data_IF_002942996907
#
_entry.id   IF_002942996907
#
_cell.length_a   1.000
_cell.length_b   1.000
_cell.length_c   1.000
_cell.angle_alpha   90.00
_cell.angle_beta   90.00
_cell.angle_gamma   90.00
#
_symmetry.space_group_name_H-M   'P 1'
#
loop_
_entity.id
_entity.type
_entity.pdbx_description
1 polymer ?
#
# COMPACT_ATOMS: atom_id res chain seq x y z
N UNK A 1 4.20 -17.27 -4.13
CA UNK A 1 3.31 -15.61 -3.72
C UNK A 1 4.27 -14.80 -4.11
N UNK A 2 3.47 -13.51 -4.76
CA UNK A 2 4.12 -12.33 -4.55
C UNK A 2 2.82 -11.17 -5.06
N UNK A 3 3.23 -10.52 -5.47
CA UNK A 3 2.79 -9.46 -5.67
C UNK A 3 3.11 -8.72 -7.10
N UNK A 4 2.17 -7.76 -8.28
CA UNK A 4 2.30 -7.28 -8.82
C UNK A 4 1.40 -5.60 -8.63
N UNK A 5 2.41 -4.43 -8.51
CA UNK A 5 1.69 -3.01 -7.92
C UNK A 5 0.56 -3.69 -6.75
N UNK A 6 0.94 -4.52 -5.89
CA UNK A 6 0.32 -4.50 -4.95
C UNK A 6 -0.92 -5.51 -5.23
N UNK A 7 -1.26 -6.08 -6.00
CA UNK A 7 -2.37 -7.22 -6.47
C UNK A 7 -1.34 -8.31 -6.42
N UNK A 8 -2.38 -9.28 -5.22
CA UNK A 8 -1.55 -10.75 -4.78
C UNK A 8 -1.61 -11.16 -6.30
N UNK A 9 -0.39 -12.15 -6.18
CA UNK A 9 -0.43 -13.41 -7.30
C UNK A 9 0.06 -14.70 -6.59
N UNK A 10 -0.50 -15.46 -7.09
CA UNK A 10 0.21 -16.73 -6.72
C UNK A 10 0.55 -17.64 -7.94
N UNK A 11 1.32 -18.57 -8.64
CA UNK A 11 1.57 -19.66 -8.96
C UNK A 11 1.25 -21.01 -7.78
N UNK A 12 0.07 -21.86 -8.67
CA UNK A 12 -0.46 -23.27 -7.61
C UNK A 12 -0.82 -24.76 -8.85
N UNK A 13 -0.82 -25.34 -8.51
CA UNK A 13 -1.24 -26.59 -8.91
C UNK A 13 -2.58 -27.51 -8.00
N UNK A 14 -3.53 -27.59 -9.11
CA UNK A 14 -4.46 -28.46 -8.17
C UNK A 14 -5.46 -28.94 -9.69
N UNK A 15 -4.61 -30.16 -10.05
CA UNK A 15 -4.85 -31.30 -10.74
C UNK A 15 -6.22 -31.32 -10.73
N UNK A 16 -7.21 -31.56 -11.15
CA UNK A 16 -8.53 -32.35 -11.53
C UNK A 16 -9.27 -31.55 -10.12
N UNK A 17 -9.35 -30.55 -9.93
CA UNK A 17 -9.82 -30.06 -8.91
C UNK A 17 -10.97 -28.87 -9.88
N UNK A 18 -12.44 -29.02 -8.96
CA UNK A 18 -13.35 -28.29 -9.57
C UNK A 18 -13.60 -26.38 -9.49
N UNK A 19 -12.99 -26.57 -8.52
CA UNK A 19 -12.87 -25.17 -7.62
C UNK A 19 -11.53 -24.85 -7.20
N UNK A 20 -11.30 -23.47 -7.18
CA UNK A 20 -9.92 -23.59 -5.86
C UNK A 20 -10.12 -22.58 -5.25
N UNK A 21 -10.53 -22.31 -3.57
CA UNK A 21 -10.53 -21.04 -2.89
C UNK A 21 -9.21 -20.33 -2.35
N UNK A 22 -8.70 -19.30 -2.70
CA UNK A 22 -7.22 -18.43 -2.42
C UNK A 22 -7.81 -17.73 -1.20
N UNK A 23 -7.23 -18.11 -0.15
CA UNK A 23 -7.54 -17.49 1.14
C UNK A 23 -5.75 -15.96 1.47
N UNK A 24 -6.49 -15.29 2.00
CA UNK A 24 -5.21 -14.23 2.36
C UNK A 24 -5.78 -13.42 3.79
N UNK A 25 -4.64 -14.04 4.63
CA UNK A 25 -4.86 -13.40 6.28
C UNK A 25 -3.65 -12.53 6.81
N UNK A 26 -4.12 -12.04 7.46
CA UNK A 26 -3.11 -10.83 8.27
C UNK A 26 -2.46 -11.84 9.63
N UNK A 27 -2.89 -12.65 9.98
CA UNK A 27 -2.04 -13.52 10.79
C UNK A 27 -2.34 -15.16 10.37
N UNK A 28 -1.62 -16.42 10.91
CA UNK A 28 -1.62 -17.38 10.28
C UNK A 28 -2.09 -18.53 10.88
N UNK A 29 -3.11 -18.00 12.08
CA UNK A 29 -3.86 -18.56 13.15
C UNK A 29 -4.81 -19.25 12.17
N UNK A 30 -5.09 -20.11 12.72
CA UNK A 30 -6.02 -21.72 12.08
C UNK A 30 -7.10 -22.10 12.77
N UNK A 31 -8.26 -22.16 12.78
CA UNK A 31 -9.56 -22.98 12.62
C UNK A 31 -9.12 -24.38 12.96
N UNK A 32 -9.90 -25.54 13.74
CA UNK A 32 -10.17 -26.48 13.49
C UNK A 32 -10.15 -27.05 12.47
N UNK A 33 -11.02 -26.76 11.61
CA UNK A 33 -11.35 -27.49 9.70
C UNK A 33 -9.54 -27.07 9.19
N UNK A 34 -8.45 -26.35 9.78
CA UNK A 34 -7.59 -26.03 9.19
C UNK A 34 -7.26 -24.56 8.17
N UNK A 35 -8.90 -24.26 8.10
CA UNK A 35 -9.22 -22.86 7.70
C UNK A 35 -8.62 -21.50 8.69
N UNK A 36 -8.29 -20.62 7.72
CA UNK A 36 -7.45 -19.17 8.69
C UNK A 36 -8.97 -18.51 9.37
N UNK A 37 -8.44 -18.71 10.68
CA UNK A 37 -9.77 -17.75 11.65
C UNK A 37 -10.43 -16.56 10.55
N UNK A 38 -11.63 -16.55 11.14
CA UNK A 38 -12.38 -15.36 9.80
C UNK A 38 -11.75 -14.39 10.44
N UNK A 39 -11.49 -13.81 11.47
CA UNK A 39 -11.07 -12.46 11.76
C UNK A 39 -9.95 -12.12 11.25
N UNK A 40 -9.21 -12.52 11.06
CA UNK A 40 -7.71 -12.33 10.44
C UNK A 40 -7.91 -12.51 8.93
N UNK A 41 -8.94 -13.25 8.28
CA UNK A 41 -9.66 -13.25 6.74
C UNK A 41 -9.60 -11.55 6.51
N UNK A 42 -8.95 -11.81 5.70
CA UNK A 42 -8.83 -10.36 4.95
C UNK A 42 -9.41 -10.46 3.39
N UNK A 43 -8.97 -11.30 2.53
CA UNK A 43 -9.40 -11.55 1.10
C UNK A 43 -10.01 -13.46 0.71
N UNK A 44 -10.89 -13.03 0.08
CA UNK A 44 -11.22 -14.47 -0.45
C UNK A 44 -11.62 -14.90 -2.10
N UNK A 45 -10.47 -15.11 -2.57
CA UNK A 45 -10.48 -15.14 -4.37
C UNK A 45 -11.13 -16.59 -4.07
N UNK A 46 -12.01 -16.61 -5.76
CA UNK A 46 -12.40 -18.04 -6.19
C UNK A 46 -11.99 -18.28 -7.58
N UNK A 47 -11.31 -19.29 -7.94
CA UNK A 47 -10.63 -19.40 -9.43
C UNK A 47 -11.84 -19.64 -9.78
N UNK A 48 -11.49 -18.98 -11.34
CA UNK A 48 -12.82 -19.65 -12.55
C UNK A 48 -11.84 -20.89 -13.09
N UNK A 49 -12.97 -22.28 -13.61
CA UNK A 49 -11.97 -22.97 -14.26
C UNK A 49 -10.74 -22.67 -15.22
N UNK A 50 -11.16 -21.69 -15.83
CA UNK A 50 -9.89 -20.80 -17.04
C UNK A 50 -8.48 -20.72 -15.94
N UNK A 51 -8.86 -20.19 -14.72
CA UNK A 51 -7.36 -19.44 -14.29
C UNK A 51 -6.86 -20.72 -13.69
N UNK A 52 -7.89 -21.78 -12.91
CA UNK A 52 -7.32 -23.29 -13.13
C UNK A 52 -6.29 -24.01 -13.43
N UNK A 53 -6.55 -23.84 -14.88
CA UNK A 53 -6.19 -24.35 -16.48
C UNK A 53 -4.40 -23.74 -16.24
N UNK A 54 -4.51 -22.35 -15.97
CA UNK A 54 -3.42 -21.40 -16.25
C UNK A 54 -2.61 -21.79 -14.83
N UNK A 55 -3.01 -22.14 -14.10
CA UNK A 55 -2.02 -22.43 -12.55
C UNK A 55 -1.55 -20.95 -12.53
N UNK A 56 -2.13 -19.91 -12.26
CA UNK A 56 -2.02 -18.40 -12.29
C UNK A 56 -2.89 -17.78 -11.02
N UNK A 57 -2.92 -17.13 -10.06
CA UNK A 57 -4.19 -16.11 -9.88
C UNK A 57 -2.90 -15.24 -9.68
N UNK A 58 -4.19 -14.25 -10.16
CA UNK A 58 -4.08 -12.43 -9.69
C UNK A 58 -5.11 -12.07 -9.62
N UNK A 59 -5.04 -11.55 -7.88
CA UNK A 59 -6.00 -10.54 -7.40
C UNK A 59 -6.39 -9.28 -8.57
N UNK A 60 -7.88 -8.98 -8.71
CA UNK A 60 -8.34 -8.25 -9.34
C UNK A 60 -8.37 -6.79 -8.34
N UNK A 61 -8.26 -6.84 -6.68
CA UNK A 61 -7.96 -6.16 -5.74
C UNK A 61 -6.77 -5.81 -5.07
N UNK A 62 -6.38 -4.68 -4.88
CA UNK A 62 -4.66 -4.05 -4.00
C UNK A 62 -5.00 -4.30 -2.77
N UNK A 63 -3.59 -4.20 -2.37
CA UNK A 63 -3.73 -5.33 -0.84
C UNK A 63 -2.92 -4.09 -0.15
N UNK A 64 -3.17 -3.05 1.33
CA UNK A 64 -2.43 -2.68 1.64
C UNK A 64 -0.94 -3.06 1.93
N UNK A 65 0.01 -2.36 1.60
CA UNK A 65 1.67 -2.95 2.10
C UNK A 65 1.48 -3.73 3.69
N UNK A 66 2.11 -4.48 3.87
CA UNK A 66 1.97 -5.22 4.91
C UNK A 66 2.44 -6.68 5.08
N UNK A 67 2.58 -7.81 5.81
CA UNK A 67 2.93 -8.90 5.76
C UNK A 67 1.93 -10.00 5.81
N UNK A 68 1.21 -10.89 4.99
CA UNK A 68 0.05 -11.75 5.24
C UNK A 68 0.55 -13.28 4.54
N UNK A 69 -0.52 -14.03 4.95
CA UNK A 69 -0.35 -15.35 4.68
C UNK A 69 -1.65 -15.74 3.83
N UNK A 70 -1.16 -16.53 2.65
CA UNK A 70 -1.79 -17.08 1.65
C UNK A 70 -2.22 -18.85 2.13
N UNK A 71 -2.82 -19.21 2.17
CA UNK A 71 -3.14 -20.74 1.85
C UNK A 71 -4.48 -20.89 0.45
N UNK A 72 -4.23 -21.39 0.04
CA UNK A 72 -4.90 -22.13 -0.74
C UNK A 72 -5.95 -23.25 -0.59
N UNK A 73 -7.43 -23.59 -1.18
CA UNK A 73 -8.18 -24.88 -0.81
C UNK A 73 -8.22 -25.84 -2.08
N UNK A 74 -8.07 -26.48 -2.90
CA UNK A 74 -8.58 -27.13 -3.93
C UNK A 74 -9.96 -27.82 -3.26
N UNK A 75 -10.88 -28.07 -4.46
CA UNK A 75 -12.38 -29.14 -4.11
C UNK A 75 -11.52 -30.39 -5.59
N UNK A 76 -11.94 -31.53 -4.71
CA UNK A 76 -11.96 -32.32 -6.04
C UNK A 76 -12.92 -31.84 -6.88
N UNK A 77 -13.10 -32.90 -8.36
CA UNK A 77 -13.77 -32.85 -8.70
C UNK A 77 -14.70 -34.42 -9.38
N UNK A 78 -15.01 -34.16 -8.59
CA UNK A 78 -16.45 -35.38 -8.61
C UNK A 78 -15.92 -36.76 -9.47
N UNK A 79 -16.42 -35.93 -11.00
CA UNK A 79 -16.20 -36.54 -12.10
C UNK A 79 -14.63 -37.14 -12.29
N UNK A 80 -13.89 -36.37 -12.41
CA UNK A 80 -12.79 -36.69 -12.52
C UNK A 80 -11.69 -37.60 -11.70
N UNK A 81 -12.22 -37.42 -10.25
CA UNK A 81 -11.48 -37.96 -9.29
C UNK A 81 -11.97 -39.15 -9.07
N UNK A 82 -12.94 -39.94 -9.21
CA UNK A 82 -13.82 -41.55 -8.93
C UNK A 82 -13.18 -41.95 -9.85
N UNK A 83 -12.56 -43.37 -9.90
CA UNK A 83 -12.39 -44.35 -10.65
C UNK A 83 -12.76 -45.43 -10.23
N UNK A 84 -14.08 -45.73 -10.88
CA UNK A 84 -14.80 -46.93 -10.23
C UNK A 84 -15.12 -46.45 -8.80
N UNK A 85 -15.04 -47.16 -7.84
CA UNK A 85 -15.83 -46.97 -6.17
C UNK A 85 -14.33 -46.41 -5.72
N UNK A 86 -13.37 -45.77 -5.65
CA UNK A 86 -12.05 -45.48 -5.71
C UNK A 86 -11.88 -44.02 -6.02
N UNK A 87 -11.09 -42.88 -4.95
CA UNK A 87 -10.84 -41.68 -5.53
C UNK A 87 -8.91 -41.97 -5.64
N UNK A 88 -9.29 -41.43 -6.54
CA UNK A 88 -7.72 -41.54 -7.51
C UNK A 88 -6.80 -40.19 -6.32
N UNK A 89 -5.93 -40.78 -5.73
CA UNK A 89 -4.66 -40.43 -5.04
C UNK A 89 -4.60 -39.00 -5.56
N UNK A 90 -4.02 -38.92 -6.94
CA UNK A 90 -3.33 -37.25 -7.73
C UNK A 90 -4.38 -36.52 -7.79
N UNK A 91 -5.52 -36.67 -7.34
CA UNK A 91 -6.44 -35.07 -7.02
C UNK A 91 -5.66 -34.45 -5.77
N UNK A 92 -6.22 -33.13 -6.14
CA UNK A 92 -6.19 -32.19 -4.76
C UNK A 92 -7.17 -32.47 -4.23
N UNK A 93 -7.47 -32.34 -2.74
CA UNK A 93 -8.32 -31.78 -2.18
C UNK A 93 -8.29 -31.57 -0.64
N UNK A 94 -8.42 -30.57 -0.14
CA UNK A 94 -8.35 -29.82 1.34
C UNK A 94 -7.13 -28.73 1.00
N UNK A 95 -6.19 -28.18 2.12
CA UNK A 95 -5.57 -26.93 2.46
C UNK A 95 -3.89 -27.24 2.00
N UNK A 96 -3.54 -26.21 1.36
CA UNK A 96 -2.11 -25.97 0.97
C UNK A 96 -1.38 -25.84 2.09
N UNK A 97 0.33 -25.78 2.30
CA UNK A 97 0.48 -25.35 3.03
C UNK A 97 0.75 -23.76 3.20
N UNK A 98 0.57 -22.77 4.01
CA UNK A 98 0.75 -21.37 4.51
C UNK A 98 1.82 -21.05 3.83
N UNK A 99 2.01 -20.21 2.96
CA UNK A 99 3.00 -19.28 2.46
C UNK A 99 2.67 -17.90 2.74
N UNK A 100 4.49 -17.43 3.60
CA UNK A 100 4.27 -15.71 3.46
C UNK A 100 4.28 -15.04 2.29
N UNK A 101 3.33 -13.63 2.14
CA UNK A 101 3.44 -12.87 1.36
C UNK A 101 3.95 -11.28 1.72
N UNK A 102 4.61 -10.60 1.80
CA UNK A 102 5.25 -9.37 1.70
C UNK A 102 4.92 -8.67 0.48
N UNK A 103 3.74 -7.38 0.85
CA UNK A 103 3.50 -6.25 -0.22
C UNK A 103 4.11 -5.33 0.59
N UNK A 104 5.33 -4.83 -0.36
CA UNK A 104 6.22 -3.30 0.05
C UNK A 104 5.32 -2.59 -0.19
N UNK A 105 5.29 -1.33 0.54
CA UNK A 105 5.07 -0.06 0.43
C UNK A 105 5.83 0.51 -0.74
N UNK A 106 5.18 1.03 -1.40
CA UNK A 106 5.71 2.06 -2.62
C UNK A 106 6.35 3.54 -2.00
N UNK A 107 7.50 3.62 -3.33
CA UNK A 107 8.13 4.46 -3.18
C UNK A 107 7.45 5.95 -3.23
N UNK A 108 7.19 6.76 -2.22
CA UNK A 108 6.10 7.90 -1.92
C UNK A 108 7.43 8.98 -2.80
N UNK A 109 6.59 9.69 -3.49
CA UNK A 109 7.06 11.09 -4.37
C UNK A 109 6.58 11.99 -3.82
N UNK A 110 7.64 13.54 -3.52
CA UNK A 110 7.05 14.82 -2.55
C UNK A 110 7.20 16.18 -3.64
N UNK A 111 6.26 16.52 -3.60
CA UNK A 111 6.28 17.90 -4.20
C UNK A 111 5.65 18.68 -3.51
N UNK A 112 6.34 20.17 -3.89
CA UNK A 112 6.69 21.37 -2.70
C UNK A 112 6.24 22.35 -3.69
N UNK A 113 5.21 23.16 -3.25
CA UNK A 113 5.20 24.77 -4.21
C UNK A 113 4.90 25.84 -2.93
N UNK A 114 5.57 27.02 -3.87
CA UNK A 114 5.17 28.25 -2.56
C UNK A 114 3.74 28.98 -3.15
N UNK A 115 3.04 29.64 -2.89
CA UNK A 115 2.25 30.79 -3.37
C UNK A 115 2.01 31.88 -1.92
N UNK A 116 2.94 32.97 -2.35
CA UNK A 116 2.82 34.21 -1.88
C UNK A 116 1.28 35.15 -2.25
N UNK A 117 0.68 35.29 -1.15
CA UNK A 117 -0.30 36.42 -1.17
C UNK A 117 0.44 37.45 -0.29
N UNK A 118 0.40 38.42 -1.41
CA UNK A 118 0.85 39.71 -1.31
C UNK A 118 -0.01 40.57 -0.21
N UNK A 119 -1.02 40.58 -0.61
CA UNK A 119 -2.23 41.49 0.22
C UNK A 119 -2.57 41.41 1.64
N UNK A 120 -2.57 39.95 1.90
CA UNK A 120 -2.32 39.21 3.24
C UNK A 120 -1.02 39.30 4.41
N UNK A 121 0.13 39.66 3.95
CA UNK A 121 1.19 39.32 4.00
C UNK A 121 1.84 37.30 4.47
N UNK A 122 1.20 36.72 4.00
CA UNK A 122 1.86 35.09 3.90
C UNK A 122 2.19 34.79 2.74
N UNK A 123 2.30 33.97 3.66
CA UNK A 123 3.15 32.53 2.04
C UNK A 123 2.66 30.92 2.84
N UNK A 124 1.42 30.53 1.46
CA UNK A 124 0.75 29.52 1.60
C UNK A 124 2.34 28.25 0.79
N UNK A 125 2.66 27.38 2.10
CA UNK A 125 3.54 26.26 1.38
C UNK A 125 2.63 24.86 1.36
N UNK A 126 2.87 24.62 0.57
CA UNK A 126 1.76 23.52 0.08
C UNK A 126 2.79 22.27 -0.58
N UNK A 127 2.85 20.83 0.40
CA UNK A 127 2.92 20.01 0.27
C UNK A 127 2.82 18.82 -0.15
N UNK A 128 2.57 17.77 -1.58
CA UNK A 128 1.87 16.85 -1.68
C UNK A 128 2.83 15.23 -1.97
N UNK A 129 1.94 14.36 -1.51
CA UNK A 129 3.00 12.91 -1.45
C UNK A 129 1.71 12.02 -2.28
N UNK A 130 2.69 11.00 -2.82
CA UNK A 130 1.77 10.50 -4.18
C UNK A 130 2.86 9.09 -4.03
N UNK A 131 2.09 7.66 -3.49
CA UNK A 131 1.23 7.57 -2.93
C UNK A 131 1.34 8.31 -1.32
N UNK A 132 0.14 7.60 -0.45
CA UNK A 132 0.70 8.23 0.78
C UNK A 132 -0.88 7.43 1.58
N UNK A 133 -0.17 5.88 2.12
CA UNK A 133 -1.50 5.36 2.98
C UNK A 133 -1.43 5.68 4.31
N UNK A 134 -0.26 6.42 5.07
CA UNK A 134 0.55 6.15 6.39
C UNK A 134 0.35 7.84 6.78
N UNK A 135 -0.22 8.27 8.47
CA UNK A 135 0.57 9.41 8.64
C UNK A 135 1.88 9.81 9.06
N UNK A 136 2.17 10.79 8.07
CA UNK A 136 3.41 11.46 8.28
C UNK A 136 3.56 12.78 8.40
N UNK A 137 4.54 13.31 9.73
CA UNK A 137 5.16 14.22 10.18
C UNK A 137 6.20 14.95 8.85
N UNK A 138 5.93 16.07 8.81
CA UNK A 138 7.23 17.02 7.88
C UNK A 138 7.54 18.08 8.65
N UNK A 139 8.40 19.13 8.10
CA UNK A 139 8.98 20.76 8.37
C UNK A 139 9.26 21.15 7.14
N UNK A 140 8.91 22.29 7.16
CA UNK A 140 9.24 23.51 6.23
C UNK A 140 10.40 24.45 7.14
N UNK A 141 11.82 24.45 6.81
CA UNK A 141 12.53 25.60 7.35
C UNK A 141 13.18 26.78 6.16
N UNK A 142 12.97 27.54 6.73
CA UNK A 142 13.33 29.00 6.07
C UNK A 142 14.00 29.75 7.01
N UNK A 143 15.22 30.49 6.21
CA UNK A 143 15.77 31.91 6.89
C UNK A 143 14.82 33.33 6.97
N UNK A 144 15.56 33.37 8.27
CA UNK A 144 14.49 35.03 7.93
C UNK A 144 15.90 35.91 7.33
N UNK A 145 15.36 37.09 6.99
CA UNK A 145 15.97 38.25 6.69
C UNK A 145 17.42 38.90 7.53
N UNK A 146 17.10 38.40 8.75
CA UNK A 146 17.60 38.48 9.60
C UNK A 146 18.76 37.14 9.61
N UNK A 147 18.80 36.21 8.84
CA UNK A 147 19.46 34.78 8.94
C UNK A 147 19.03 33.89 9.98
N UNK A 148 18.23 34.44 10.70
CA UNK A 148 17.52 33.67 11.67
C UNK A 148 17.19 32.04 11.06
N UNK A 149 17.02 30.63 11.41
CA UNK A 149 16.52 29.91 10.82
C UNK A 149 15.37 29.47 11.58
N UNK A 150 14.19 29.39 10.92
CA UNK A 150 13.05 28.98 11.56
C UNK A 150 12.24 27.49 11.02
N UNK A 151 11.64 26.92 11.41
CA UNK A 151 11.14 25.67 11.11
C UNK A 151 9.42 25.76 11.74
N UNK A 152 8.47 25.29 10.41
CA UNK A 152 7.14 25.59 10.67
C UNK A 152 6.82 23.62 10.67
N UNK A 153 5.99 23.17 11.21
CA UNK A 153 5.89 21.71 11.40
C UNK A 153 4.66 21.43 10.71
N UNK A 154 4.23 20.53 9.84
CA UNK A 154 2.54 20.00 9.92
C UNK A 154 2.85 18.56 9.63
N UNK A 155 1.71 18.03 9.01
CA UNK A 155 1.43 16.43 9.10
C UNK A 155 1.08 16.31 7.89
N UNK A 156 1.43 15.25 7.25
CA UNK A 156 0.58 14.42 6.23
C UNK A 156 -0.34 13.51 5.92
N UNK A 157 -1.72 13.43 6.11
CA UNK A 157 -2.59 12.25 6.91
C UNK A 157 -3.43 11.47 5.69
N UNK A 158 -2.09 11.13 5.40
CA UNK A 158 -2.44 9.48 4.29
C UNK A 158 -2.81 8.40 4.68
N UNK A 159 -3.82 8.14 3.40
CA UNK A 159 -5.03 6.88 4.04
C UNK A 159 -5.18 5.93 3.13
N UNK A 160 -4.46 5.98 2.01
CA UNK A 160 -4.55 5.74 0.79
C UNK A 160 -3.60 5.06 0.05
N UNK A 161 -3.01 3.99 -0.18
CA UNK A 161 -1.84 3.65 -0.87
C UNK A 161 -1.68 4.24 -2.63
N UNK A 162 -3.02 4.64 -2.82
CA UNK A 162 -3.23 4.94 -4.37
C UNK A 162 -3.70 6.01 -4.25
N UNK A 163 -3.91 7.10 -3.62
CA UNK A 163 -4.52 8.53 -3.85
C UNK A 163 -2.94 9.66 -2.99
N UNK A 164 -3.06 10.68 -3.98
CA UNK A 164 -2.21 11.71 -3.46
C UNK A 164 -2.81 12.40 -1.93
N UNK A 165 -1.96 12.39 -0.91
CA UNK A 165 -2.43 13.50 0.11
C UNK A 165 -1.75 15.02 0.00
N UNK A 166 -2.54 15.55 0.07
CA UNK A 166 -1.62 17.73 0.01
C UNK A 166 -2.06 17.94 1.12
N UNK A 167 -0.93 18.88 1.91
CA UNK A 167 -1.22 19.83 3.42
C UNK A 167 -0.36 21.35 2.49
N UNK A 168 -1.07 22.26 3.45
CA UNK A 168 -0.60 23.39 3.41
C UNK A 168 -0.36 23.75 4.92
N UNK A 169 0.87 24.61 5.08
CA UNK A 169 1.23 25.46 6.42
C UNK A 169 1.32 27.10 5.50
N UNK A 170 0.94 27.94 6.99
CA UNK A 170 0.67 29.17 6.21
C UNK A 170 2.16 29.96 7.36
N UNK A 171 2.58 30.81 6.79
CA UNK A 171 3.59 31.46 7.05
C UNK A 171 3.22 33.18 6.99
N UNK A 172 3.82 33.87 8.05
CA UNK A 172 3.58 35.32 7.78
C UNK A 172 4.89 35.99 7.29
N UNK A 173 5.17 36.45 5.87
CA UNK A 173 5.87 37.01 5.34
C UNK A 173 6.91 38.62 6.01
N UNK A 174 6.45 38.98 6.80
CA UNK A 174 7.06 39.72 7.92
C UNK A 174 8.16 39.48 8.46
N UNK A 175 9.80 39.81 8.07
CA UNK A 175 10.77 39.84 8.44
C UNK A 175 11.48 38.18 7.70
N UNK A 176 10.66 38.30 6.54
CA UNK A 176 11.58 37.48 5.45
C UNK A 176 12.22 38.37 4.53
N UNK A 177 13.38 37.32 3.74
CA UNK A 177 13.71 38.45 2.80
C UNK A 177 13.05 38.28 1.26
N UNK A 178 12.87 39.55 0.42
CA UNK A 178 12.34 39.56 -0.48
C UNK A 178 12.05 37.90 -1.24
N UNK A 179 13.21 37.15 -1.66
CA UNK A 179 13.93 36.14 -2.46
C UNK A 179 13.85 35.27 -0.58
N UNK A 180 12.97 34.22 -0.75
CA UNK A 180 13.17 33.15 0.82
C UNK A 180 12.63 31.88 -0.04
N UNK A 181 14.04 30.82 0.47
CA UNK A 181 14.11 29.73 0.46
C UNK A 181 13.03 28.49 0.84
N UNK A 182 12.29 27.71 0.93
CA UNK A 182 11.65 27.08 1.72
C UNK A 182 12.16 25.88 1.39
N UNK A 183 12.52 25.07 2.45
CA UNK A 183 13.09 23.25 2.32
C UNK A 183 12.15 22.40 3.32
N UNK A 184 11.51 21.67 2.35
CA UNK A 184 10.54 20.33 3.28
C UNK A 184 11.48 19.19 3.85
N UNK A 185 11.69 18.66 4.88
CA UNK A 185 12.10 17.62 5.43
C UNK A 185 10.51 16.69 5.63
N UNK A 186 10.95 15.24 5.62
CA UNK A 186 10.07 14.19 6.07
C UNK A 186 10.93 13.36 6.80
N UNK A 187 10.60 12.86 7.88
CA UNK A 187 11.74 11.77 8.86
C UNK A 187 12.80 12.46 8.95
N UNK A 188 13.65 13.73 9.01
CA UNK A 188 14.81 14.14 8.75
C UNK A 188 15.26 14.68 7.36
N UNK A 189 15.02 13.50 6.71
CA UNK A 189 15.73 14.28 5.34
C UNK A 189 15.09 15.38 4.03
N UNK A 190 15.30 15.89 3.21
CA UNK A 190 15.24 16.28 2.73
C UNK A 190 14.36 16.65 1.75
N UNK A 191 13.39 16.60 1.22
CA UNK A 191 12.53 16.18 0.26
C UNK A 191 12.26 17.06 -1.12
N UNK A 192 12.02 18.20 -0.57
CA UNK A 192 12.07 19.22 -1.58
C UNK A 192 12.59 20.62 -1.07
N UNK A 193 12.94 21.47 -2.07
CA UNK A 193 13.10 23.04 -1.58
C UNK A 193 12.71 23.90 -3.11
N UNK A 194 11.99 24.82 -2.58
CA UNK A 194 11.65 26.12 -3.37
C UNK A 194 11.78 27.48 -2.77
N UNK A 195 12.35 28.41 -3.87
CA UNK A 195 12.88 29.79 -3.69
C UNK A 195 11.59 30.12 -4.25
N UNK A 196 10.87 31.24 -3.57
CA UNK A 196 9.91 32.11 -3.78
C UNK A 196 9.92 33.81 -3.24
N UNK A 197 9.64 34.49 -4.36
CA UNK A 197 9.63 35.77 -4.45
C UNK A 197 8.16 36.06 -3.28
N UNK A 198 8.72 36.15 -1.80
CA UNK A 198 7.24 36.66 -0.64
C UNK A 198 7.06 37.77 -0.66
N UNK A 199 7.90 39.22 -1.03
CA UNK A 199 7.88 40.52 -1.34
C UNK A 199 8.10 41.43 -2.38
#
# INVERSE_FOLDING_TARGET
MGHQQRHPTAAFSAPRASAVSIYLASKPDRAADGSFLQQNLRETGILAPADLQSGTWLDANKVEPGMYYVMIRAQANFDACYIGPGLDPACADGFSNVVTLVVEKPAVRYRAQVKPDRRGGTAALFVTATPMGEKTPYRVCYRTAKKARRCVTGTLNGYSWDRPVQNVLYVRTDGLATFTTFTWYVGGKKVADKRARVR
#
